data_IF_261356263459
#
_entry.id   IF_261356263459
#
_cell.length_a   1.000
_cell.length_b   1.000
_cell.length_c   1.000
_cell.angle_alpha   90.00
_cell.angle_beta   90.00
_cell.angle_gamma   90.00
#
_symmetry.space_group_name_H-M   'P 1'
#
loop_
_entity.id
_entity.type
_entity.pdbx_description
1 polymer ?
#
# COMPACT_ATOMS: atom_id res chain seq x y z
N UNK A 1 8.15 -1.97 16.10
CA UNK A 1 7.92 -2.37 14.56
C UNK A 1 6.82 -1.93 14.19
N UNK A 2 6.78 -1.65 12.84
CA UNK A 2 5.99 -1.51 12.15
C UNK A 2 5.67 -2.42 10.50
N UNK A 3 4.42 -1.90 10.43
CA UNK A 3 4.06 -3.22 8.77
C UNK A 3 3.36 -2.32 7.84
N UNK A 4 4.23 -2.04 6.31
CA UNK A 4 3.49 -1.27 5.84
C UNK A 4 3.07 -2.15 4.27
N UNK A 5 1.44 -2.01 4.13
CA UNK A 5 0.71 -2.30 2.85
C UNK A 5 0.56 -1.95 1.65
N UNK A 6 1.19 -1.74 1.25
CA UNK A 6 0.73 -1.13 -0.82
C UNK A 6 -0.48 -1.51 -1.24
N UNK A 7 -1.08 -0.43 -1.45
CA UNK A 7 -2.86 -1.08 -2.18
C UNK A 7 -2.69 -1.90 -3.24
N UNK A 8 -1.67 -1.51 -4.17
CA UNK A 8 -1.12 -2.51 -5.36
C UNK A 8 -0.69 -3.49 -5.51
N UNK A 9 0.15 -3.93 -4.19
CA UNK A 9 0.26 -5.02 -3.70
C UNK A 9 -0.52 -6.14 -2.96
N UNK A 10 -1.82 -5.56 -3.03
CA UNK A 10 -2.55 -6.42 -2.09
C UNK A 10 -3.75 -6.37 -3.40
N UNK A 11 -4.82 -8.20 -2.72
CA UNK A 11 -5.61 -8.37 -4.01
C UNK A 11 -6.68 -8.15 -4.10
N UNK A 12 -6.75 -6.84 -4.14
CA UNK A 12 -8.13 -5.77 -3.86
C UNK A 12 -8.88 -6.02 -5.32
N UNK A 13 -9.95 -7.26 -5.29
CA UNK A 13 -10.96 -7.14 -6.29
C UNK A 13 -10.64 -8.16 -7.34
N UNK A 14 -9.06 -8.12 -7.74
CA UNK A 14 -8.70 -8.53 -8.93
C UNK A 14 -7.81 -9.75 -8.65
N UNK A 15 -8.19 -11.12 -9.05
CA UNK A 15 -7.38 -12.06 -8.81
C UNK A 15 -6.42 -12.24 -9.31
N UNK A 16 -5.26 -11.53 -8.87
CA UNK A 16 -3.46 -11.75 -8.68
C UNK A 16 -3.51 -13.52 -8.74
N UNK A 17 -3.07 -14.33 -9.84
CA UNK A 17 -2.91 -15.84 -9.19
C UNK A 17 -1.05 -15.97 -8.84
N UNK A 18 -0.61 -15.09 -8.43
CA UNK A 18 0.66 -15.64 -8.15
C UNK A 18 0.86 -15.90 -6.83
N UNK A 19 -0.26 -15.79 -5.73
CA UNK A 19 0.17 -15.95 -4.46
C UNK A 19 -0.77 -17.34 -3.76
N UNK A 20 -1.16 -17.93 -4.68
CA UNK A 20 -1.96 -19.25 -4.63
C UNK A 20 -1.05 -20.27 -4.56
N UNK A 21 -0.01 -20.25 -5.31
CA UNK A 21 1.28 -21.24 -5.52
C UNK A 21 2.23 -21.14 -4.42
N UNK A 22 2.87 -20.41 -3.80
CA UNK A 22 3.43 -19.36 -2.66
C UNK A 22 3.12 -20.53 -1.54
N UNK A 23 1.54 -20.77 -1.29
CA UNK A 23 1.19 -20.99 0.16
C UNK A 23 1.41 -22.16 0.18
N UNK A 24 1.27 -23.03 -0.47
CA UNK A 24 1.49 -24.86 -0.35
C UNK A 24 2.45 -25.28 0.17
N UNK A 25 3.43 -24.69 0.90
CA UNK A 25 4.79 -25.97 0.92
C UNK A 25 5.62 -24.92 2.29
N UNK A 26 4.62 -24.36 2.75
CA UNK A 26 5.13 -24.19 4.99
C UNK A 26 4.10 -24.37 5.35
N UNK A 27 4.49 -24.86 6.63
CA UNK A 27 3.20 -25.18 7.94
C UNK A 27 2.88 -24.48 8.27
N UNK A 28 1.59 -24.10 7.86
CA UNK A 28 0.96 -23.12 8.42
C UNK A 28 0.37 -23.18 9.69
N UNK A 29 1.05 -22.38 10.82
CA UNK A 29 0.22 -22.15 11.69
C UNK A 29 -1.43 -21.90 11.83
N UNK A 30 -1.80 -21.38 10.58
CA UNK A 30 -3.15 -21.18 10.71
C UNK A 30 -3.70 -22.59 10.56
N UNK A 31 -4.70 -22.74 11.18
CA UNK A 31 -5.71 -23.78 10.92
C UNK A 31 -7.11 -24.09 9.55
N UNK A 32 -7.28 -24.58 9.20
CA UNK A 32 -8.13 -24.35 7.79
C UNK A 32 -9.88 -23.60 8.77
N UNK A 33 -10.23 -23.99 10.20
CA UNK A 33 -11.11 -24.07 10.95
C UNK A 33 -11.19 -22.09 11.15
N UNK A 34 -9.76 -21.70 11.37
CA UNK A 34 -9.92 -20.35 11.87
C UNK A 34 -10.06 -19.24 10.15
N UNK A 35 -9.94 -19.95 9.63
CA UNK A 35 -10.07 -19.17 8.61
C UNK A 35 -11.98 -19.07 7.49
N UNK A 36 -12.14 -20.56 7.91
CA UNK A 36 -13.84 -20.59 7.34
C UNK A 36 -14.93 -19.56 8.24
N UNK A 37 -14.28 -18.75 9.49
CA UNK A 37 -15.24 -17.83 10.01
C UNK A 37 -14.84 -16.53 9.54
N UNK A 38 -14.32 -16.25 8.74
CA UNK A 38 -13.43 -15.16 7.70
C UNK A 38 -14.81 -15.06 6.65
N UNK A 39 -15.30 -13.89 6.75
CA UNK A 39 -15.82 -13.43 5.28
C UNK A 39 -14.32 -13.83 4.13
N UNK A 40 -14.72 -13.85 3.40
CA UNK A 40 -14.49 -14.37 1.55
C UNK A 40 -13.12 -12.88 1.33
N UNK A 41 -13.64 -12.04 1.23
CA UNK A 41 -13.21 -10.81 1.28
C UNK A 41 -11.40 -10.74 2.47
N UNK A 42 -11.98 -11.17 3.67
CA UNK A 42 -10.28 -10.89 4.53
C UNK A 42 -9.67 -12.41 4.51
N UNK A 43 -10.18 -13.23 4.16
CA UNK A 43 -9.65 -14.70 4.06
C UNK A 43 -9.00 -14.40 2.58
N UNK A 44 -9.02 -13.90 1.59
CA UNK A 44 -7.87 -13.39 0.24
C UNK A 44 -6.95 -12.52 0.96
N UNK A 45 -7.11 -11.62 1.54
CA UNK A 45 -6.20 -10.90 2.63
C UNK A 45 -5.02 -11.29 2.87
N UNK A 46 -5.50 -12.43 3.72
CA UNK A 46 -5.09 -12.92 5.05
C UNK A 46 -3.45 -13.49 4.19
N UNK A 47 -3.34 -14.48 3.05
CA UNK A 47 -1.98 -14.99 3.02
C UNK A 47 -1.06 -14.17 2.73
N UNK A 48 -1.43 -12.80 1.75
CA UNK A 48 -0.39 -11.59 1.82
C UNK A 48 0.04 -10.77 2.82
N UNK A 49 -0.80 -10.49 4.15
CA UNK A 49 -0.55 -10.03 5.18
C UNK A 49 0.13 -11.03 6.14
N UNK A 50 0.03 -11.98 6.13
CA UNK A 50 0.54 -13.46 7.11
C UNK A 50 1.94 -13.60 6.62
N UNK A 51 2.44 -13.32 5.62
CA UNK A 51 3.93 -13.21 4.95
C UNK A 51 5.07 -12.31 5.06
N UNK A 52 4.18 -11.31 5.37
CA UNK A 52 5.10 -9.87 6.04
C UNK A 52 5.11 -10.13 7.09
N UNK A 53 3.80 -10.08 7.99
CA UNK A 53 3.95 -10.29 9.88
C UNK A 53 4.68 -11.70 10.12
N UNK A 54 4.61 -12.37 9.41
CA UNK A 54 5.81 -13.84 9.86
C UNK A 54 6.93 -13.72 9.46
N UNK A 55 7.85 -13.17 7.89
CA UNK A 55 8.78 -12.19 7.97
C UNK A 55 9.44 -11.69 9.21
N UNK A 56 8.61 -11.03 10.06
CA UNK A 56 8.86 -10.45 10.62
C UNK A 56 9.02 -10.98 12.49
N UNK A 57 8.14 -11.99 12.99
CA UNK A 57 8.01 -12.82 13.70
C UNK A 57 8.92 -14.29 13.83
N UNK A 58 9.25 -14.91 12.50
CA UNK A 58 10.48 -15.58 12.43
C UNK A 58 11.58 -15.02 13.18
N UNK A 59 11.71 -13.79 13.04
CA UNK A 59 13.16 -13.28 13.30
C UNK A 59 13.40 -12.74 14.54
N UNK A 60 12.45 -13.04 15.73
CA UNK A 60 12.65 -13.25 17.08
C UNK A 60 12.81 -14.54 17.46
N UNK A 61 14.18 -14.33 17.41
CA UNK A 61 14.63 -16.31 18.14
C UNK A 61 13.71 -16.91 19.50
N UNK A 62 12.66 -16.74 19.95
CA UNK A 62 12.11 -17.02 20.78
C UNK A 62 11.33 -18.31 20.26
N UNK A 63 11.68 -19.26 20.77
CA UNK A 63 10.51 -20.69 20.54
C UNK A 63 9.27 -20.36 21.29
N UNK A 64 8.44 -19.77 21.89
CA UNK A 64 7.19 -19.63 22.34
C UNK A 64 5.95 -19.35 21.79
N UNK A 65 5.24 -20.35 21.87
CA UNK A 65 3.87 -20.66 21.89
C UNK A 65 3.19 -19.29 21.93
N UNK A 66 3.22 -18.35 22.91
CA UNK A 66 2.96 -17.32 22.96
C UNK A 66 2.91 -16.10 21.83
N UNK A 67 4.17 -15.94 20.61
CA UNK A 67 4.67 -15.62 19.86
C UNK A 67 3.45 -15.73 18.26
N UNK A 68 3.22 -17.02 18.20
CA UNK A 68 1.97 -17.41 17.43
C UNK A 68 0.53 -16.67 17.82
N UNK A 69 0.28 -16.90 19.03
CA UNK A 69 -1.34 -16.20 19.22
C UNK A 69 -0.97 -14.51 18.91
N UNK A 70 -0.06 -13.89 19.21
CA UNK A 70 0.54 -12.87 18.95
C UNK A 70 0.46 -11.97 17.44
N UNK A 71 1.22 -13.36 16.74
CA UNK A 71 1.09 -12.80 15.24
C UNK A 71 -0.41 -13.18 14.55
N UNK A 72 -1.08 -13.81 14.98
CA UNK A 72 -2.28 -14.23 13.85
C UNK A 72 -3.04 -13.12 14.70
N UNK A 73 -3.28 -12.61 15.82
CA UNK A 73 -4.63 -11.31 16.81
C UNK A 73 -3.55 -10.13 15.62
N UNK A 74 -2.44 -9.67 15.53
CA UNK A 74 -2.07 -9.18 14.47
C UNK A 74 -2.03 -8.59 13.09
N UNK A 75 -2.62 -10.28 12.33
CA UNK A 75 -2.62 -10.56 11.22
C UNK A 75 -4.46 -9.79 11.19
N UNK A 76 -5.48 -10.17 11.97
CA UNK A 76 -6.58 -10.30 12.23
C UNK A 76 -7.27 -8.63 12.47
N UNK A 77 -6.06 -8.20 12.83
CA UNK A 77 -6.38 -6.44 13.12
C UNK A 77 -5.86 -5.90 11.85
N UNK A 78 -4.71 -6.19 11.26
CA UNK A 78 -4.08 -5.24 9.90
C UNK A 78 -5.13 -6.29 8.72
N UNK A 79 -5.94 -7.29 8.85
CA UNK A 79 -6.97 -7.04 7.65
C UNK A 79 -8.25 -6.59 8.29
N UNK A 80 -8.61 -6.67 9.09
CA UNK A 80 -9.72 -5.47 10.14
C UNK A 80 -9.43 -3.87 8.88
N UNK A 81 -8.39 -3.39 8.40
CA UNK A 81 -8.28 -2.04 8.49
C UNK A 81 -7.76 -1.96 7.14
N UNK A 82 -7.82 -2.98 6.37
CA UNK A 82 -7.26 -3.02 5.06
C UNK A 82 -8.57 -2.63 4.04
N UNK A 83 -9.81 -2.61 4.34
CA UNK A 83 -10.82 -2.46 3.92
C UNK A 83 -10.94 -0.45 3.66
N UNK A 84 -10.05 0.15 4.71
CA UNK A 84 -10.13 1.46 4.43
C UNK A 84 -8.66 1.88 3.57
N UNK A 85 -7.77 1.42 3.15
CA UNK A 85 -6.45 1.54 2.25
C UNK A 85 -7.20 1.21 0.56
N UNK A 86 -8.62 0.05 0.76
CA UNK A 86 -9.42 -0.27 -0.69
C UNK A 86 -9.96 0.75 -1.09
N UNK A 87 -10.27 1.58 -0.15
CA UNK A 87 -11.21 2.36 -0.25
C UNK A 87 -10.93 3.58 -0.66
N UNK A 88 -9.81 3.94 -0.06
CA UNK A 88 -8.76 5.10 -0.63
C UNK A 88 -8.29 4.97 -1.46
N UNK A 89 -7.94 3.86 -1.97
CA UNK A 89 -7.13 3.47 -3.51
C UNK A 89 -8.29 3.59 -4.17
N UNK A 90 -9.24 2.62 -4.46
CA UNK A 90 -10.45 3.46 -5.22
C UNK A 90 -11.04 4.28 -5.18
N UNK A 91 -10.84 5.61 -4.95
CA UNK A 91 -11.25 7.02 -4.89
C UNK A 91 -10.47 7.61 -5.61
N UNK A 92 -8.98 7.42 -5.43
CA UNK A 92 -7.53 7.65 -5.78
C UNK A 92 -7.87 7.55 -7.08
N UNK A 93 -7.61 6.23 -7.40
CA UNK A 93 -7.95 5.69 -9.04
C UNK A 93 -9.21 6.25 -10.06
N UNK A 94 -10.37 6.33 -9.07
CA UNK A 94 -11.63 7.16 -10.08
C UNK A 94 -11.20 9.14 -10.27
N UNK A 95 -10.53 9.14 -9.28
CA UNK A 95 -10.24 10.54 -9.21
C UNK A 95 -8.96 10.84 -10.35
N UNK A 96 -8.22 9.69 -10.76
CA UNK A 96 -6.93 9.94 -11.57
C UNK A 96 -7.63 10.19 -13.22
N UNK A 97 -8.50 8.63 -12.95
CA UNK A 97 -9.27 8.98 -14.70
C UNK A 97 -9.83 9.87 -14.90
N UNK A 98 -10.94 10.87 -13.63
CA UNK A 98 -11.30 11.54 -14.25
C UNK A 98 -10.41 12.97 -14.34
N UNK A 99 -9.73 12.87 -14.17
CA UNK A 99 -8.24 13.83 -14.34
C UNK A 99 -7.69 13.31 -15.54
N UNK A 100 -7.72 12.03 -16.12
CA UNK A 100 -6.99 11.92 -17.30
C UNK A 100 -8.21 11.86 -18.40
N UNK A 101 -9.55 12.09 -18.09
CA UNK A 101 -10.61 12.40 -19.27
C UNK A 101 -11.11 13.49 -19.20
N UNK A 102 -10.44 14.62 -18.56
CA UNK A 102 -10.75 16.34 -18.11
C UNK A 102 -11.91 16.62 -17.75
N UNK A 103 -12.56 15.48 -16.54
CA UNK A 103 -14.12 15.41 -16.07
C UNK A 103 -13.65 16.33 -14.51
N UNK A 104 -13.03 17.16 -14.48
CA UNK A 104 -12.61 17.69 -12.92
C UNK A 104 -14.37 17.88 -12.42
N UNK A 105 -14.26 18.21 -11.47
CA UNK A 105 -16.00 19.00 -10.88
C UNK A 105 -15.26 20.10 -10.39
N UNK A 106 -16.27 21.02 -10.38
CA UNK A 106 -16.12 22.61 -9.74
C UNK A 106 -15.56 22.27 -8.23
N UNK A 107 -15.31 21.64 -7.37
CA UNK A 107 -14.69 21.67 -6.52
C UNK A 107 -13.18 21.39 -6.54
N UNK A 108 -12.92 20.92 -7.55
CA UNK A 108 -11.89 20.26 -7.88
C UNK A 108 -10.90 21.25 -8.65
N UNK A 109 -11.44 22.13 -9.47
CA UNK A 109 -11.25 23.26 -10.04
C UNK A 109 -11.06 24.73 -9.30
N UNK A 110 -11.69 24.70 -8.18
CA UNK A 110 -11.63 25.56 -7.35
C UNK A 110 -10.59 25.36 -6.59
N UNK A 111 -10.58 24.08 -5.94
CA UNK A 111 -9.39 23.54 -5.43
C UNK A 111 -7.69 23.99 -5.68
N UNK A 112 -7.74 23.37 -7.16
CA UNK A 112 -6.40 23.62 -7.99
C UNK A 112 -5.95 25.41 -8.13
N UNK A 113 -7.14 26.19 -8.36
CA UNK A 113 -6.81 27.89 -8.04
C UNK A 113 -6.40 27.77 -7.19
N UNK A 114 -7.29 27.71 -5.75
CA UNK A 114 -6.44 28.27 -4.54
C UNK A 114 -5.35 27.67 -4.21
N UNK A 115 -4.75 26.37 -5.21
CA UNK A 115 -3.40 25.96 -4.59
C UNK A 115 -2.66 26.86 -5.54
N UNK A 116 -2.77 26.78 -7.19
CA UNK A 116 -2.22 28.19 -7.82
C UNK A 116 -2.16 29.21 -7.50
N UNK A 117 -3.12 30.21 -6.80
CA UNK A 117 -2.69 31.41 -6.06
C UNK A 117 -2.02 31.25 -5.03
N UNK A 118 -1.56 30.07 -3.83
CA UNK A 118 -0.79 30.04 -3.43
C UNK A 118 1.00 29.53 -3.35
N UNK A 119 0.70 28.42 -3.98
CA UNK A 119 2.28 27.95 -4.61
C UNK A 119 2.60 28.38 -6.09
N UNK A 120 1.99 29.05 -6.57
CA UNK A 120 2.63 29.63 -8.16
C UNK A 120 2.48 29.01 -9.21
N UNK A 121 3.11 28.76 -10.32
CA UNK A 121 3.39 28.34 -11.04
C UNK A 121 4.16 27.25 -11.27
N UNK A 122 4.80 26.92 -9.85
CA UNK A 122 5.03 25.11 -9.36
C UNK A 122 4.57 24.59 -9.23
N UNK A 123 3.20 24.55 -9.33
CA UNK A 123 2.39 23.55 -8.99
C UNK A 123 2.68 22.52 -10.69
N UNK A 124 2.71 21.32 -10.82
CA UNK A 124 2.82 20.70 -11.36
C UNK A 124 1.26 20.42 -12.40
N UNK A 125 1.21 21.47 -13.98
CA UNK A 125 0.81 21.67 -14.98
C UNK A 125 0.48 19.86 -15.52
N UNK A 126 -0.59 19.13 -15.35
CA UNK A 126 -0.72 18.00 -15.47
C UNK A 126 -0.64 18.49 -17.23
N UNK A 127 0.76 17.88 -18.04
CA UNK A 127 0.91 18.52 -19.29
C UNK A 127 0.38 17.71 -20.20
N UNK A 128 -0.96 17.93 -20.22
CA UNK A 128 -1.67 17.27 -21.57
C UNK A 128 -2.16 18.62 -22.07
N UNK A 129 -1.41 18.81 -23.00
CA UNK A 129 -1.61 19.67 -24.51
C UNK A 129 -1.37 21.07 -24.07
N UNK A 130 -0.16 21.21 -24.52
CA UNK A 130 0.65 22.40 -25.65
C UNK A 130 1.98 22.66 -26.12
N UNK A 131 2.46 22.76 -27.35
CA UNK A 131 3.13 23.29 -27.88
C UNK A 131 4.65 23.16 -27.68
N UNK A 132 5.21 22.81 -28.92
CA UNK A 132 6.99 23.31 -28.43
C UNK A 132 7.47 24.62 -28.54
N UNK A 133 8.05 24.55 -27.47
CA UNK A 133 9.50 25.15 -27.40
C UNK A 133 10.64 24.84 -26.55
N UNK A 134 11.64 24.76 -27.25
CA UNK A 134 12.79 24.21 -26.21
C UNK A 134 13.62 25.39 -25.21
N UNK A 135 13.75 24.47 -23.69
CA UNK A 135 14.77 24.91 -23.57
C UNK A 135 15.26 23.16 -22.39
N UNK A 136 16.24 23.08 -22.94
CA UNK A 136 17.54 22.19 -22.23
C UNK A 136 17.24 21.00 -21.02
N UNK A 137 17.74 19.95 -21.50
CA UNK A 137 18.52 19.26 -20.31
C UNK A 137 18.52 19.10 -18.93
N UNK A 138 17.58 17.65 -18.77
CA UNK A 138 18.70 17.02 -17.51
C UNK A 138 18.17 15.34 -18.18
N UNK A 139 19.42 14.72 -18.44
CA UNK A 139 19.44 12.87 -18.86
C UNK A 139 19.32 12.72 -17.62
N UNK A 140 17.78 12.17 -17.53
CA UNK A 140 16.55 11.25 -16.51
C UNK A 140 15.90 10.24 -16.33
N UNK A 141 16.61 9.14 -16.55
CA UNK A 141 16.16 8.09 -17.27
C UNK A 141 14.76 7.62 -17.15
N UNK A 142 14.84 7.55 -18.92
CA UNK A 142 12.89 7.23 -19.53
C UNK A 142 12.34 6.01 -18.69
N UNK A 143 12.26 5.62 -17.54
CA UNK A 143 11.21 5.07 -17.19
C UNK A 143 9.79 5.21 -16.69
N UNK A 144 9.07 5.71 -18.00
CA UNK A 144 7.84 5.86 -18.08
C UNK A 144 6.54 5.16 -17.02
N UNK A 145 7.11 4.94 -16.20
CA UNK A 145 6.02 4.53 -15.13
C UNK A 145 4.41 5.39 -14.36
N UNK A 146 4.04 5.95 -16.12
CA UNK A 146 3.44 6.85 -15.61
C UNK A 146 2.60 6.73 -13.52
N UNK A 147 2.24 7.82 -13.41
CA UNK A 147 1.85 8.19 -12.32
C UNK A 147 0.93 6.94 -11.92
N UNK A 148 1.43 6.05 -11.29
CA UNK A 148 0.41 5.10 -10.57
C UNK A 148 0.23 5.17 -9.32
N UNK A 149 -0.60 5.15 -8.59
CA UNK A 149 -1.22 5.55 -7.54
C UNK A 149 -0.26 4.68 -6.26
N UNK A 150 0.55 4.98 -5.95
CA UNK A 150 1.54 4.22 -4.76
C UNK A 150 0.82 4.79 -3.47
N UNK A 151 -0.08 4.19 -2.66
CA UNK A 151 -0.77 4.10 -1.86
C UNK A 151 -0.15 3.37 -0.79
N UNK A 152 -0.10 3.16 0.11
CA UNK A 152 0.39 2.20 1.53
C UNK A 152 -0.33 2.88 2.54
N UNK A 153 -0.83 2.06 3.67
CA UNK A 153 -0.78 2.19 4.91
C UNK A 153 0.05 1.34 5.90
N UNK A 154 0.13 1.84 7.25
CA UNK A 154 1.15 1.90 8.05
C UNK A 154 0.74 1.55 8.89
N UNK A 155 0.90 -0.08 9.89
CA UNK A 155 0.52 -0.25 11.38
C UNK A 155 1.78 -0.95 11.71
N UNK A 156 1.10 -1.01 13.92
CA UNK A 156 2.26 -1.20 14.37
C UNK A 156 2.40 -2.98 14.77
N UNK A 157 3.18 -2.82 15.84
CA UNK A 157 3.41 -4.53 16.09
C UNK A 157 2.19 -5.48 16.49
N UNK A 158 1.05 -4.39 16.61
CA UNK A 158 -0.44 -5.14 17.18
C UNK A 158 -0.95 -5.18 15.95
N UNK A 159 -0.73 -4.26 14.86
CA UNK A 159 -1.53 -4.46 14.11
C UNK A 159 -2.86 -2.95 13.95
N UNK A 160 -2.42 -2.27 14.68
CA UNK A 160 -2.99 -0.86 14.80
C UNK A 160 -2.82 0.18 13.91
N UNK A 161 -3.84 0.46 12.88
CA UNK A 161 -3.24 1.62 12.31
C UNK A 161 -2.13 2.97 12.61
N UNK A 162 -1.41 3.15 11.87
CA UNK A 162 -0.22 4.50 12.28
C UNK A 162 -0.68 5.43 11.38
N UNK A 163 -1.40 5.20 9.83
CA UNK A 163 -1.54 5.85 9.18
C UNK A 163 -1.60 5.49 7.92
N UNK A 164 -2.08 6.72 6.61
CA UNK A 164 -2.44 6.49 5.32
C UNK A 164 -1.48 7.76 4.45
N UNK A 165 -0.72 6.92 3.55
CA UNK A 165 -0.01 7.95 2.52
C UNK A 165 0.54 7.28 1.76
N UNK A 166 1.61 8.16 1.02
CA UNK A 166 2.34 7.74 -0.49
C UNK A 166 3.34 6.46 0.02
N UNK A 167 3.46 5.51 -0.41
CA UNK A 167 4.48 4.51 -0.40
C UNK A 167 5.29 4.80 0.18
N UNK A 168 6.43 6.04 -1.09
CA UNK A 168 7.22 6.59 -1.06
C UNK A 168 7.75 6.98 0.62
N UNK A 169 6.79 7.24 1.33
CA UNK A 169 6.98 7.92 2.75
C UNK A 169 7.32 6.93 3.94
N UNK A 170 6.65 5.66 3.17
CA UNK A 170 6.53 4.82 4.22
C UNK A 170 7.65 3.68 3.87
N UNK A 171 8.32 4.11 2.65
CA UNK A 171 9.22 3.02 1.52
C UNK A 171 8.83 2.17 1.17
N UNK A 172 7.60 1.45 1.68
CA UNK A 172 6.99 0.43 0.36
C UNK A 172 6.43 -1.08 1.33
N UNK A 173 5.85 -2.10 0.86
CA UNK A 173 5.50 -3.14 1.29
C UNK A 173 6.37 -4.24 1.96
N UNK A 174 6.18 -4.44 3.54
CA UNK A 174 6.71 -4.83 4.30
C UNK A 174 7.76 -4.81 5.20
N UNK A 175 8.06 -3.18 5.15
CA UNK A 175 9.65 -2.70 5.83
C UNK A 175 10.08 -2.59 6.81
N UNK A 176 11.91 -2.87 6.81
CA UNK A 176 12.97 -3.36 7.43
C UNK A 176 13.06 -3.45 8.74
N UNK A 177 13.97 -4.49 9.17
CA UNK A 177 14.79 -4.91 10.12
C UNK A 177 15.44 -3.68 10.15
N UNK A 178 15.71 -2.40 10.87
CA UNK A 178 16.90 -1.90 11.45
C UNK A 178 18.24 -2.69 11.31
N UNK A 179 19.06 -2.01 9.62
CA UNK A 179 20.68 -2.41 10.18
C UNK A 179 20.96 -2.34 11.32
N UNK A 180 21.97 -3.19 11.77
CA UNK A 180 22.51 -3.09 13.31
C UNK A 180 22.89 -1.27 13.74
N UNK A 181 23.01 -0.72 14.78
CA UNK A 181 23.88 0.13 14.41
C UNK A 181 25.02 0.06 14.96
N UNK A 182 25.85 0.27 14.00
CA UNK A 182 27.15 0.21 14.33
C UNK A 182 27.67 0.66 15.21
N UNK A 183 28.28 0.12 16.46
CA UNK A 183 28.87 1.21 17.29
C UNK A 183 30.77 1.05 16.52
#
# INVERSE_FOLDING_TARGET
MTFVFEARRLPFGHATPSYADAASDRESCVTEADLEELPAWKRRLVPAVMEVVRQHFENSDGDDDVGTVSCWKAVLNIVGELHELEAAYARIVEYQDRQRRGEKTAEELFLEELLRERIGDAFPRDNGCAEEEDTSSISGDDNNHGDEVDIAMCFNADGTVVGIGSAGLFGGHGYHRQPPRRR
#
